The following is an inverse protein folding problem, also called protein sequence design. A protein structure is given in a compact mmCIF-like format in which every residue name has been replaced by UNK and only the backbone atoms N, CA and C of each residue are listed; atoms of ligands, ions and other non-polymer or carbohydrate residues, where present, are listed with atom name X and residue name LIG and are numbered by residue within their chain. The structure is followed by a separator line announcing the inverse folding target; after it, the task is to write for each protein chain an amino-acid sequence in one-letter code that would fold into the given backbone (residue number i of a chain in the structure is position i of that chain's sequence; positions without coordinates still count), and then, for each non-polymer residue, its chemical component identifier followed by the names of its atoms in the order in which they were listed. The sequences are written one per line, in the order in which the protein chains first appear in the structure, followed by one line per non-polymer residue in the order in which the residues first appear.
data_IF_061579501880
#
_entry.id   IF_061579501880
#
_cell.length_a   1.000
_cell.length_b   1.000
_cell.length_c   1.000
_cell.angle_alpha   90.00
_cell.angle_beta   90.00
_cell.angle_gamma   90.00
#
_symmetry.space_group_name_H-M   'P 1'
#
loop_
_entity.id
_entity.type
_entity.pdbx_description
1 polymer ?
#
# COMPACT_ATOMS: atom_id res chain seq x y z
N UNK A 1 -21.50 -2.71 10.21
CA UNK A 1 -20.46 -1.61 10.33
C UNK A 1 -19.53 -1.07 11.45
N UNK A 2 -20.37 -2.13 12.79
CA UNK A 2 -19.76 -1.97 13.94
C UNK A 2 -18.70 -2.98 14.28
N UNK A 3 -18.95 -4.18 13.50
CA UNK A 3 -18.22 -5.40 13.43
C UNK A 3 -16.51 -5.04 12.56
N UNK A 4 -16.88 -4.71 11.61
CA UNK A 4 -15.33 -4.50 10.84
C UNK A 4 -13.95 -3.41 11.74
N UNK A 5 -14.86 -2.35 12.15
CA UNK A 5 -14.24 -1.62 13.05
C UNK A 5 -13.23 -2.50 14.32
N UNK A 6 -14.19 -3.41 14.56
CA UNK A 6 -13.25 -3.96 16.37
C UNK A 6 -12.83 -4.98 15.73
N UNK A 7 -12.82 -5.66 14.13
CA UNK A 7 -11.76 -6.66 13.89
C UNK A 7 -10.51 -5.58 13.45
N UNK A 8 -10.91 -4.37 12.96
CA UNK A 8 -9.46 -3.98 12.41
C UNK A 8 -8.68 -3.75 13.72
N UNK A 9 -9.33 -2.97 15.07
CA UNK A 9 -8.24 -2.70 16.35
C UNK A 9 -7.85 -3.91 16.83
N UNK A 10 -8.90 -5.24 17.01
CA UNK A 10 -7.87 -6.20 17.43
C UNK A 10 -6.64 -7.20 16.60
N UNK A 11 -6.68 -6.59 15.29
CA UNK A 11 -5.42 -7.10 14.54
C UNK A 11 -4.54 -5.92 14.33
N UNK A 12 -4.86 -4.94 14.19
CA UNK A 12 -4.12 -3.83 14.08
C UNK A 12 -3.68 -3.33 15.45
N UNK A 13 -3.82 -4.24 16.49
CA UNK A 13 -3.48 -3.90 18.14
C UNK A 13 -3.66 -2.07 17.99
N UNK A 14 -4.14 -1.47 17.24
CA UNK A 14 -4.15 0.29 17.25
C UNK A 14 -5.74 0.77 17.02
N UNK A 15 -5.50 1.81 18.21
CA UNK A 15 -7.34 2.68 17.95
C UNK A 15 -7.13 3.48 17.25
N UNK A 16 -5.86 3.93 16.67
CA UNK A 16 -5.69 5.41 15.69
C UNK A 16 -6.14 4.30 14.32
N UNK A 17 -6.59 5.45 13.33
CA UNK A 17 -6.64 5.23 12.28
C UNK A 17 -5.24 5.04 11.34
N UNK A 18 -4.97 4.34 9.96
CA UNK A 18 -4.13 3.94 9.77
C UNK A 18 -4.49 5.13 8.44
N UNK A 19 -3.44 6.26 8.54
CA UNK A 19 -3.10 6.75 7.69
C UNK A 19 -2.05 7.10 6.94
N UNK A 20 -1.72 6.80 6.25
CA UNK A 20 -0.90 7.52 4.96
C UNK A 20 -0.46 8.41 5.33
N UNK A 21 0.94 8.98 5.67
CA UNK A 21 1.17 10.64 6.01
C UNK A 21 2.52 10.20 4.76
N UNK A 22 2.12 10.84 3.85
CA UNK A 22 3.30 11.17 2.89
C UNK A 22 3.82 12.37 3.24
N UNK A 23 5.26 12.38 3.49
CA UNK A 23 5.75 13.62 3.75
C UNK A 23 6.39 14.23 2.56
N UNK A 24 5.47 14.86 1.72
CA UNK A 24 5.53 15.88 0.27
C UNK A 24 6.80 17.10 0.39
N UNK A 25 7.51 16.54 -0.40
CA UNK A 25 8.53 18.30 -0.41
C UNK A 25 7.26 19.30 -0.39
N UNK A 26 8.14 20.46 0.50
CA UNK A 26 7.51 21.80 0.21
C UNK A 26 7.11 22.65 -0.89
N UNK A 27 6.75 22.05 -2.20
CA UNK A 27 6.90 21.90 -3.41
C UNK A 27 5.06 22.93 -3.57
N UNK A 28 5.05 23.93 -4.07
CA UNK A 28 3.54 24.63 -4.27
C UNK A 28 2.88 24.01 -5.26
N UNK A 29 3.23 23.38 -6.19
CA UNK A 29 2.65 22.75 -7.37
C UNK A 29 2.19 21.45 -6.92
N UNK A 30 2.61 20.66 -6.54
CA UNK A 30 2.05 19.46 -5.77
C UNK A 30 0.75 19.84 -4.75
N UNK A 31 1.07 20.97 -3.53
CA UNK A 31 0.06 21.49 -3.12
C UNK A 31 -1.25 21.37 -3.47
N UNK A 32 -0.85 22.40 -4.89
CA UNK A 32 -2.62 22.92 -5.47
C UNK A 32 -3.62 21.59 -6.08
N UNK A 33 -3.06 20.93 -6.22
CA UNK A 33 -3.96 19.49 -6.96
C UNK A 33 -4.53 18.89 -6.54
N UNK A 34 -5.76 19.09 -5.68
CA UNK A 34 -6.79 18.29 -4.61
C UNK A 34 -7.02 16.63 -5.32
N UNK A 35 -6.63 16.49 -6.56
CA UNK A 35 -6.69 15.21 -7.47
C UNK A 35 -5.79 14.42 -7.65
N UNK A 36 -4.54 14.71 -7.07
CA UNK A 36 -3.35 13.90 -7.35
C UNK A 36 -3.84 12.68 -6.45
N UNK A 37 -4.21 11.61 -7.04
CA UNK A 37 -4.27 10.18 -6.42
C UNK A 37 -2.93 9.36 -7.00
N UNK A 38 -2.11 8.93 -5.86
CA UNK A 38 -1.13 8.20 -6.21
C UNK A 38 -1.47 6.24 -6.21
N UNK A 39 -1.57 5.54 -6.92
CA UNK A 39 -2.10 4.48 -7.45
C UNK A 39 -0.27 3.68 -7.31
N UNK A 40 -0.08 2.71 -6.29
CA UNK A 40 0.68 1.99 -5.79
C UNK A 40 0.50 0.25 -6.39
N UNK A 41 0.57 -0.09 -7.46
CA UNK A 41 0.83 -1.71 -8.16
C UNK A 41 2.05 -2.40 -7.73
N UNK A 42 1.42 -3.17 -6.71
CA UNK A 42 2.66 -4.43 -5.76
C UNK A 42 2.08 -5.80 -6.33
N UNK A 43 3.24 -6.04 -7.33
CA UNK A 43 2.92 -7.39 -8.04
C UNK A 43 3.52 -8.45 -7.28
N UNK A 44 4.17 -8.75 -5.74
CA UNK A 44 5.00 -9.44 -5.31
C UNK A 44 4.27 -9.10 -3.33
N UNK A 45 4.43 -10.70 -3.03
CA UNK A 45 4.61 -10.55 -1.66
C UNK A 45 5.92 -11.32 -1.01
N UNK A 46 6.38 -10.89 0.20
CA UNK A 46 6.93 -11.16 1.03
C UNK A 46 6.88 -12.60 1.60
N UNK A 47 5.29 -13.04 1.39
CA UNK A 47 5.09 -14.17 2.38
C UNK A 47 3.51 -14.46 1.32
N UNK A 48 2.75 -15.47 1.46
CA UNK A 48 1.38 -15.71 0.83
C UNK A 48 0.49 -15.11 1.39
N UNK A 49 -0.29 -14.81 1.49
CA UNK A 49 -1.33 -14.43 2.44
C UNK A 49 -2.96 -15.06 1.37
N UNK A 50 -3.45 -16.20 2.49
CA UNK A 50 -4.51 -16.99 2.06
C UNK A 50 -5.68 -16.28 1.95
N UNK A 51 -5.83 -14.97 1.79
CA UNK A 51 -6.77 -13.82 1.32
C UNK A 51 -6.46 -12.62 0.42
N UNK A 52 -5.23 -12.76 -0.05
CA UNK A 52 -4.86 -11.90 -0.84
C UNK A 52 -5.35 -12.14 -2.44
N UNK A 53 -6.24 -11.10 -2.85
CA UNK A 53 -6.60 -12.03 -4.58
C UNK A 53 -5.46 -11.00 -5.36
N UNK A 54 -4.45 -10.57 -5.20
CA UNK A 54 -4.15 -9.91 -5.73
C UNK A 54 -2.55 -10.13 -6.52
N UNK A 55 -1.70 -10.64 -5.07
CA UNK A 55 -0.64 -10.98 -4.75
C UNK A 55 -0.01 -12.47 -4.55
N UNK A 56 0.12 -13.35 -5.86
CA UNK A 56 0.08 -14.75 -5.21
C UNK A 56 1.49 -14.62 -5.68
N UNK A 57 2.58 -14.38 -6.13
CA UNK A 57 3.79 -13.95 -6.47
C UNK A 57 4.92 -14.21 -5.05
N UNK A 58 5.60 -15.03 -4.62
CA UNK A 58 7.04 -14.65 -3.95
C UNK A 58 7.78 -13.88 -4.34
N UNK A 59 8.00 -12.97 -3.21
CA UNK A 59 9.20 -11.66 -3.77
C UNK A 59 10.18 -12.70 -4.45
N UNK A 60 10.87 -12.56 -5.16
CA UNK A 60 12.35 -13.05 -6.01
C UNK A 60 12.76 -11.63 -6.41
N UNK A 61 14.31 -11.23 -6.17
CA UNK A 61 15.18 -10.40 -6.27
C UNK A 61 15.60 -9.61 -7.55
N UNK A 62 15.25 -10.98 -8.43
CA UNK A 62 15.71 -11.36 -9.89
C UNK A 62 14.52 -11.32 -10.85
N UNK A 63 13.57 -11.52 -10.23
CA UNK A 63 12.27 -11.34 -10.98
C UNK A 63 11.78 -9.70 -10.75
N UNK A 64 11.97 -8.85 -9.46
CA UNK A 64 11.81 -8.23 -9.22
C UNK A 64 12.35 -6.98 -9.91
N UNK A 65 14.17 -7.13 -10.53
CA UNK A 65 14.22 -6.35 -11.26
C UNK A 65 13.88 -6.66 -12.54
N UNK A 66 13.62 -7.66 -13.34
CA UNK A 66 13.26 -7.85 -14.42
C UNK A 66 11.76 -7.04 -14.67
N UNK A 67 11.04 -7.52 -13.46
CA UNK A 67 9.40 -6.58 -13.72
C UNK A 67 9.87 -4.97 -13.20
N UNK A 68 10.83 -4.52 -13.40
CA UNK A 68 10.53 -3.09 -13.17
C UNK A 68 9.84 -2.44 -14.33
N UNK A 69 8.84 -1.78 -14.24
CA UNK A 69 7.77 -1.07 -15.05
C UNK A 69 9.05 0.38 -16.23
N UNK A 70 8.81 -0.13 -16.76
CA UNK A 70 10.23 0.68 -18.16
C UNK A 70 10.83 1.56 -18.19
N UNK A 71 12.33 2.21 -18.05
CA UNK A 71 12.94 2.94 -18.60
C UNK A 71 12.04 3.08 -19.96
#
# INVERSE_FOLDING_TARGET
MLSTSVLRIIMTRSLEPFVFSLELPDDPEVKSNNDLGLYLHMPFCRSLCSFCPYCKVLYDKTLALELRCGT
#
